data_IF_347086588286
#
_entry.id   IF_347086588286
#
_cell.length_a   1.000
_cell.length_b   1.000
_cell.length_c   1.000
_cell.angle_alpha   90.00
_cell.angle_beta   90.00
_cell.angle_gamma   90.00
#
_symmetry.space_group_name_H-M   'P 1'
#
loop_
_entity.id
_entity.type
_entity.pdbx_description
1 polymer ?
#
# COMPACT_ATOMS: atom_id res chain seq x y z
N UNK A 1 -12.73 -27.06 0.79
CA UNK A 1 -11.00 -27.39 -0.68
C UNK A 1 -11.55 -26.37 -1.09
N UNK A 2 -10.29 -25.49 -1.55
CA UNK A 2 -10.21 -23.71 -1.93
C UNK A 2 -10.03 -24.02 -3.62
N UNK A 3 -10.99 -23.47 -3.87
CA UNK A 3 -11.09 -23.57 -5.73
C UNK A 3 -9.56 -23.31 -6.34
N UNK A 4 -9.29 -24.25 -6.72
CA UNK A 4 -8.27 -24.59 -7.53
C UNK A 4 -7.88 -23.74 -8.76
N UNK A 5 -9.31 -23.30 -9.33
CA UNK A 5 -9.29 -22.32 -10.51
C UNK A 5 -8.37 -20.74 -10.91
N UNK A 6 -8.11 -21.08 -9.49
CA UNK A 6 -7.24 -19.24 -9.01
C UNK A 6 -6.12 -19.52 -8.30
N UNK A 7 -4.77 -19.49 -8.66
CA UNK A 7 -3.75 -19.72 -7.37
C UNK A 7 -3.93 -18.40 -6.54
N UNK A 8 -3.46 -18.76 -5.54
CA UNK A 8 -3.22 -17.38 -4.75
C UNK A 8 -1.97 -16.41 -5.86
N UNK A 9 -2.13 -15.18 -5.81
CA UNK A 9 -1.72 -14.73 -6.49
C UNK A 9 0.05 -15.01 -5.63
N UNK A 10 0.05 -15.09 -4.60
CA UNK A 10 0.99 -15.41 -3.61
C UNK A 10 1.95 -16.62 -4.42
N UNK A 11 1.67 -17.62 -5.06
CA UNK A 11 2.31 -18.66 -5.79
C UNK A 11 2.86 -18.47 -6.69
N UNK A 12 3.00 -17.25 -7.37
CA UNK A 12 3.93 -17.47 -8.82
C UNK A 12 4.79 -16.31 -8.88
N UNK A 13 5.41 -16.15 -7.57
CA UNK A 13 6.86 -15.53 -7.52
C UNK A 13 7.18 -14.28 -8.51
N UNK A 14 8.11 -13.93 -8.14
CA UNK A 14 8.43 -12.41 -7.98
C UNK A 14 8.77 -12.59 -9.75
N UNK A 15 8.64 -12.05 -10.50
CA UNK A 15 8.99 -11.82 -12.17
C UNK A 15 9.91 -11.19 -12.78
N UNK A 16 11.18 -11.18 -12.39
CA UNK A 16 12.36 -10.50 -13.00
C UNK A 16 11.73 -9.92 -14.20
N UNK A 17 11.38 -10.39 -15.38
CA UNK A 17 10.51 -10.56 -16.74
C UNK A 17 9.20 -9.57 -16.59
N UNK A 18 8.84 -8.88 -15.62
CA UNK A 18 7.17 -8.33 -15.72
C UNK A 18 7.18 -7.21 -16.17
N UNK A 19 6.46 -7.29 -17.46
CA UNK A 19 6.04 -6.25 -18.22
C UNK A 19 4.99 -5.03 -17.29
N UNK A 20 4.26 -5.72 -16.58
CA UNK A 20 2.92 -4.86 -16.27
C UNK A 20 1.89 -4.94 -17.37
N UNK A 21 0.67 -4.96 -16.50
CA UNK A 21 -0.41 -5.09 -17.15
C UNK A 21 -1.24 -3.75 -17.49
N UNK A 22 -0.92 -3.02 -16.80
CA UNK A 22 -1.14 -1.63 -17.17
C UNK A 22 -0.52 -0.68 -18.16
N UNK A 23 -0.64 0.40 -18.12
CA UNK A 23 -0.17 1.47 -19.22
C UNK A 23 0.18 2.96 -18.29
N UNK A 24 1.32 3.17 -19.04
CA UNK A 24 1.84 4.38 -18.60
C UNK A 24 0.37 5.59 -18.75
N UNK A 25 0.56 6.60 -18.35
CA UNK A 25 -0.12 8.02 -18.79
C UNK A 25 0.46 9.27 -18.41
N UNK A 26 0.29 9.91 -19.46
CA UNK A 26 1.14 11.64 -18.65
C UNK A 26 -0.48 12.27 -17.93
N UNK A 27 -0.17 12.61 -16.84
CA UNK A 27 -1.24 13.40 -16.23
C UNK A 27 -0.63 14.46 -16.09
N UNK A 28 -0.84 15.77 -16.37
CA UNK A 28 -0.36 17.36 -16.83
C UNK A 28 1.39 16.96 -16.70
N UNK A 29 1.99 17.65 -16.00
CA UNK A 29 3.36 16.94 -15.36
C UNK A 29 3.63 15.61 -15.08
N UNK A 30 3.15 14.75 -14.85
CA UNK A 30 3.42 14.16 -14.01
C UNK A 30 2.84 12.61 -14.66
N UNK A 31 3.76 11.39 -14.99
CA UNK A 31 4.42 10.28 -15.52
C UNK A 31 3.31 9.10 -14.78
N UNK A 32 2.24 8.77 -14.62
CA UNK A 32 1.87 7.92 -14.13
C UNK A 32 1.58 6.40 -14.48
N UNK A 33 1.47 5.45 -14.07
CA UNK A 33 0.69 3.87 -14.42
C UNK A 33 -0.24 3.66 -13.64
N UNK A 34 -1.50 3.13 -14.76
CA UNK A 34 -2.71 3.21 -14.56
C UNK A 34 -2.62 1.62 -14.46
N UNK A 35 -3.63 0.68 -13.67
CA UNK A 35 -3.99 -0.42 -14.02
C UNK A 35 -5.51 -0.37 -13.48
N UNK A 36 -6.32 -0.84 -14.70
CA UNK A 36 -7.59 -1.09 -14.58
C UNK A 36 -8.35 -2.48 -14.40
N UNK A 37 -9.01 -3.00 -13.62
CA UNK A 37 -9.61 -3.99 -13.72
C UNK A 37 -10.46 -4.61 -14.56
N UNK A 38 -10.23 -6.43 -15.04
CA UNK A 38 -11.50 -6.85 -16.07
C UNK A 38 -12.56 -6.46 -16.31
N UNK A 39 -13.37 -5.88 -15.06
CA UNK A 39 -14.55 -5.66 -15.02
C UNK A 39 -14.63 -4.34 -14.56
N UNK A 40 -15.95 -3.53 -14.62
CA UNK A 40 -16.02 -2.06 -14.15
C UNK A 40 -15.99 -2.28 -12.76
N UNK A 41 -15.08 -1.00 -12.27
CA UNK A 41 -15.19 -0.84 -10.92
C UNK A 41 -15.31 0.39 -10.53
N UNK A 42 -15.95 1.33 -9.54
CA UNK A 42 -16.04 2.34 -8.78
C UNK A 42 -15.14 2.58 -7.58
N UNK A 43 -14.48 1.30 -7.60
CA UNK A 43 -13.39 2.01 -5.80
C UNK A 43 -11.49 2.07 -6.98
N UNK A 44 -11.08 2.74 -6.53
CA UNK A 44 -9.80 2.71 -6.78
C UNK A 44 -8.64 2.98 -5.97
N UNK A 45 -7.69 3.08 -6.07
CA UNK A 45 -6.38 2.42 -5.16
C UNK A 45 -5.50 3.72 -5.37
N UNK A 46 -4.60 4.49 -5.22
CA UNK A 46 -3.64 5.59 -5.23
C UNK A 46 -2.92 4.62 -4.92
N UNK A 47 -1.25 4.29 -5.38
CA UNK A 47 0.00 3.90 -4.64
C UNK A 47 1.19 4.61 -5.00
N UNK A 48 1.36 4.68 -3.85
CA UNK A 48 2.23 5.85 -3.71
C UNK A 48 3.81 5.54 -3.31
N UNK A 49 4.89 5.06 -4.23
CA UNK A 49 5.70 4.28 -4.48
C UNK A 49 6.63 4.79 -3.12
N UNK A 50 7.93 3.82 -2.87
CA UNK A 50 9.48 4.17 -2.43
C UNK A 50 9.93 4.77 -3.69
N UNK A 51 11.30 5.37 -3.35
CA UNK A 51 12.33 6.21 -4.42
C UNK A 51 12.94 5.67 -5.39
N UNK A 52 12.27 4.23 -5.81
CA UNK A 52 12.57 3.19 -7.25
C UNK A 52 11.64 3.94 -8.32
N UNK A 53 10.29 4.23 -7.43
CA UNK A 53 9.47 4.50 -8.69
C UNK A 53 8.64 3.40 -9.38
N UNK A 54 7.71 3.36 -10.41
CA UNK A 54 7.01 2.14 -10.55
C UNK A 54 7.29 1.64 -11.71
N UNK A 55 8.83 2.21 -12.30
CA UNK A 55 9.35 1.35 -13.19
C UNK A 55 10.12 -0.12 -12.69
N UNK A 56 9.80 -0.16 -11.64
CA UNK A 56 10.74 -1.79 -10.66
C UNK A 56 9.13 -2.80 -11.22
N UNK A 57 9.65 -3.79 -11.99
CA UNK A 57 8.70 -4.94 -11.99
C UNK A 57 7.61 -5.29 -10.90
N UNK A 58 8.67 -5.40 -9.20
CA UNK A 58 7.73 -5.71 -7.96
C UNK A 58 6.93 -4.61 -8.06
N UNK A 59 6.94 -2.92 -8.13
CA UNK A 59 6.18 -2.25 -8.17
C UNK A 59 4.75 -2.37 -8.90
N UNK A 60 5.70 -2.88 -10.70
CA UNK A 60 4.08 -2.52 -11.28
C UNK A 60 2.78 -3.74 -10.76
N UNK A 61 3.95 -4.99 -10.56
CA UNK A 61 3.54 -6.35 -9.82
C UNK A 61 2.17 -6.08 -8.98
N UNK A 62 2.76 -5.56 -7.97
CA UNK A 62 1.55 -4.81 -7.04
C UNK A 62 0.59 -4.20 -7.33
N UNK A 63 0.75 -3.53 -8.26
CA UNK A 63 -0.45 -2.26 -9.48
C UNK A 63 -0.93 -3.35 -9.68
N UNK A 64 -0.68 -4.30 -10.34
CA UNK A 64 -1.69 -5.43 -11.12
C UNK A 64 -2.51 -6.02 -10.28
N UNK A 65 -1.64 -6.68 -9.32
CA UNK A 65 -2.74 -7.28 -8.11
C UNK A 65 -3.49 -6.67 -7.31
N UNK A 66 -3.66 -5.15 -7.10
CA UNK A 66 -5.02 -4.66 -6.85
C UNK A 66 -5.73 -4.35 -7.73
N UNK A 67 -5.55 -4.33 -9.23
CA UNK A 67 -6.56 -4.38 -10.19
C UNK A 67 -6.82 -5.75 -10.59
N UNK A 68 -6.35 -7.01 -10.45
CA UNK A 68 -6.56 -7.77 -9.88
C UNK A 68 -7.58 -8.46 -9.00
N UNK A 69 -7.83 -7.90 -7.97
CA UNK A 69 -8.70 -7.71 -6.78
C UNK A 69 -9.73 -6.62 -7.26
N UNK A 70 -9.72 -6.11 -8.36
CA UNK A 70 -11.04 -4.97 -8.70
C UNK A 70 -10.72 -3.21 -8.44
N UNK A 71 -10.12 -3.14 -7.82
CA UNK A 71 -9.21 -2.06 -7.83
C UNK A 71 -8.89 -1.06 -8.86
N UNK A 72 -8.96 0.19 -9.49
CA UNK A 72 -8.44 0.97 -10.25
C UNK A 72 -7.10 1.71 -9.87
N UNK A 73 -5.96 1.39 -10.41
CA UNK A 73 -4.96 1.81 -10.01
C UNK A 73 -4.03 2.75 -10.44
N UNK A 74 -3.41 4.03 -9.55
CA UNK A 74 -3.09 4.76 -10.30
C UNK A 74 -2.14 5.46 -9.34
N UNK A 75 -0.61 5.81 -10.19
CA UNK A 75 0.19 6.56 -9.60
C UNK A 75 -0.72 7.86 -9.77
N UNK A 76 0.30 8.98 -8.18
CA UNK A 76 -0.99 9.71 -7.78
C UNK A 76 -1.09 11.04 -8.56
N UNK A 77 -2.28 10.91 -8.62
CA UNK A 77 -3.05 12.11 -8.72
C UNK A 77 -5.08 11.68 -8.34
N UNK A 78 -5.41 12.19 -7.06
CA UNK A 78 -6.96 12.27 -6.29
C UNK A 78 -7.65 12.52 -7.80
N UNK A 79 -7.64 13.77 -8.05
CA UNK A 79 -8.71 14.46 -9.15
C UNK A 79 -9.13 13.37 -10.48
N UNK A 80 -7.79 12.93 -10.88
CA UNK A 80 -7.97 12.74 -12.30
C UNK A 80 -8.54 11.32 -11.73
N UNK A 81 -8.29 10.42 -10.60
CA UNK A 81 -9.15 8.90 -10.47
C UNK A 81 -11.40 9.17 -10.67
N UNK A 82 -11.38 10.67 -10.05
CA UNK A 82 -12.40 11.10 -9.82
C UNK A 82 -13.30 11.63 -11.03
N UNK A 83 -12.16 12.08 -12.06
CA UNK A 83 -12.77 13.19 -13.39
C UNK A 83 -12.86 12.12 -14.13
N UNK A 84 -11.70 11.37 -14.46
CA UNK A 84 -11.83 10.53 -15.51
C UNK A 84 -11.94 8.94 -15.51
N UNK A 85 -12.04 8.22 -13.92
CA UNK A 85 -12.47 6.96 -13.87
C UNK A 85 -13.33 6.99 -13.31
N UNK A 86 -14.16 8.29 -12.62
CA UNK A 86 -15.56 8.19 -11.73
C UNK A 86 -15.41 7.41 -10.62
N UNK A 87 -14.30 7.22 -9.97
CA UNK A 87 -14.08 6.58 -9.03
C UNK A 87 -14.23 7.16 -7.25
N UNK A 88 -15.55 5.99 -6.58
CA UNK A 88 -16.60 6.96 -5.70
C UNK A 88 -15.53 6.38 -4.40
N UNK A 89 -15.09 5.64 -4.16
CA UNK A 89 -14.33 5.03 -3.14
C UNK A 89 -12.60 5.01 -3.30
N UNK A 90 -12.21 5.70 -2.77
CA UNK A 90 -10.83 5.80 -3.20
C UNK A 90 -9.77 5.56 -1.71
N UNK A 91 -8.81 4.64 -1.60
CA UNK A 91 -7.65 4.64 -0.57
C UNK A 91 -6.54 5.03 -1.30
N UNK A 92 -6.17 4.35 -0.64
CA UNK A 92 -4.43 5.00 -0.66
C UNK A 92 -3.25 3.66 0.07
N UNK A 93 -2.78 3.20 -0.45
CA UNK A 93 -1.48 2.88 -0.03
C UNK A 93 0.23 3.04 -0.65
N UNK A 94 0.95 2.74 0.60
CA UNK A 94 2.19 3.73 0.42
C UNK A 94 3.49 2.74 0.92
N UNK A 95 4.74 3.04 0.47
CA UNK A 95 5.59 2.41 0.31
C UNK A 95 6.90 3.01 1.64
N UNK A 96 7.55 2.84 2.22
CA UNK A 96 8.65 4.09 2.33
C UNK A 96 8.56 5.42 3.00
N UNK A 97 9.13 6.39 1.91
CA UNK A 97 8.08 7.38 1.68
C UNK A 97 6.87 7.61 1.20
N UNK A 98 5.98 6.72 0.56
CA UNK A 98 5.29 6.17 0.01
C UNK A 98 4.12 6.46 1.07
N UNK A 99 4.63 5.54 2.53
CA UNK A 99 3.45 5.60 3.51
C UNK A 99 3.66 6.53 4.44
N UNK A 100 4.21 7.63 4.59
CA UNK A 100 4.47 8.69 5.25
C UNK A 100 3.56 9.63 4.49
N UNK A 101 3.87 10.12 2.93
CA UNK A 101 2.72 10.66 2.55
C UNK A 101 1.04 9.79 2.30
N UNK A 102 1.11 8.47 2.27
CA UNK A 102 -0.25 8.16 2.88
C UNK A 102 -0.81 8.39 4.21
N UNK A 103 0.21 8.09 5.33
CA UNK A 103 0.21 8.97 6.74
C UNK A 103 -0.47 10.35 6.61
N UNK A 104 0.13 11.74 5.59
CA UNK A 104 -0.09 12.59 5.68
C UNK A 104 -1.48 12.94 5.49
N UNK A 105 -1.61 12.08 4.11
CA UNK A 105 -3.41 11.94 3.08
C UNK A 105 -4.40 11.36 3.97
N UNK A 106 -4.06 10.28 4.54
CA UNK A 106 -4.97 9.71 5.87
C UNK A 106 -5.25 10.96 7.02
N UNK A 107 -4.54 11.97 7.38
CA UNK A 107 -4.77 13.06 8.40
C UNK A 107 -5.39 14.25 7.81
N UNK A 108 -5.56 14.41 6.51
CA UNK A 108 -5.74 15.82 5.72
C UNK A 108 -7.11 15.21 4.71
N UNK A 109 -7.21 14.34 4.32
CA UNK A 109 -8.54 13.93 3.19
C UNK A 109 -9.57 13.31 3.10
N UNK A 110 -10.39 13.48 3.94
CA UNK A 110 -11.32 12.63 4.56
C UNK A 110 -12.24 11.94 3.42
N UNK A 111 -11.64 12.67 2.38
CA UNK A 111 -12.24 11.34 1.07
C UNK A 111 -12.08 10.40 1.27
N UNK A 112 -10.40 9.99 1.29
CA UNK A 112 -9.88 8.62 1.25
C UNK A 112 -10.86 7.84 2.52
N UNK A 113 -11.37 6.41 2.07
CA UNK A 113 -11.97 5.85 2.35
C UNK A 113 -10.96 4.58 3.18
N UNK A 114 -9.46 4.00 3.04
CA UNK A 114 -8.55 3.68 3.52
C UNK A 114 -7.55 3.88 3.19
N UNK A 115 -6.57 4.08 4.64
CA UNK A 115 -4.72 4.08 3.97
C UNK A 115 -4.06 2.64 4.74
N UNK A 116 -3.23 2.23 3.84
CA UNK A 116 -2.40 1.37 4.39
C UNK A 116 -1.01 2.26 4.28
N UNK A 117 -0.06 2.32 5.38
CA UNK A 117 1.45 2.72 5.18
C UNK A 117 2.27 1.44 5.31
N UNK A 118 3.14 1.18 5.01
CA UNK A 118 4.20 0.17 5.17
C UNK A 118 5.19 0.91 4.98
N UNK A 119 6.00 0.45 6.24
CA UNK A 119 7.23 0.87 6.58
C UNK A 119 7.37 2.85 6.60
N UNK A 120 6.59 3.18 6.74
CA UNK A 120 6.18 4.49 6.99
C UNK A 120 5.65 5.25 8.01
N UNK A 121 6.60 6.36 8.76
CA UNK A 121 6.32 7.22 9.97
C UNK A 121 6.20 8.72 9.91
N UNK A 122 5.62 9.09 9.95
CA UNK A 122 5.35 10.68 10.22
C UNK A 122 6.69 11.07 11.52
N UNK A 123 7.88 11.22 11.23
CA UNK A 123 8.63 11.49 12.55
C UNK A 123 8.13 13.31 13.03
N UNK A 124 8.13 13.44 14.42
CA UNK A 124 7.42 14.43 14.69
C UNK A 124 7.88 15.90 14.51
N UNK A 125 6.85 16.48 13.74
CA UNK A 125 6.63 18.45 14.08
C UNK A 125 5.42 18.52 14.51
N UNK A 126 4.21 18.32 14.25
CA UNK A 126 2.78 18.44 14.15
C UNK A 126 1.95 17.34 15.09
N UNK A 127 1.33 18.09 15.81
CA UNK A 127 0.22 17.43 16.75
C UNK A 127 -0.75 17.03 16.07
N UNK A 128 -0.61 16.76 15.01
CA UNK A 128 -1.71 15.92 13.74
C UNK A 128 -1.64 14.73 13.99
N UNK A 129 -1.94 13.55 14.74
CA UNK A 129 -2.25 12.55 14.46
C UNK A 129 -3.53 11.86 14.57
N UNK A 130 -4.44 12.28 14.33
CA UNK A 130 -6.13 12.28 14.08
C UNK A 130 -6.29 12.44 12.52
N UNK A 131 -6.09 10.85 12.58
CA UNK A 131 -6.73 9.94 11.20
C UNK A 131 -7.88 10.69 10.76
N UNK A 132 -8.33 10.67 9.87
CA UNK A 132 -9.52 10.88 9.07
C UNK A 132 -10.41 9.87 8.05
N UNK A 133 -9.48 8.33 7.65
CA UNK A 133 -9.77 7.37 7.39
C UNK A 133 -9.27 6.46 8.02
N UNK A 134 -9.43 4.98 7.96
CA UNK A 134 -9.07 3.84 8.36
C UNK A 134 -7.47 3.37 7.88
N UNK A 135 -6.68 2.96 8.97
CA UNK A 135 -5.41 3.40 8.52
C UNK A 135 -5.03 1.56 9.23
N UNK A 136 -4.16 1.19 8.22
CA UNK A 136 -3.53 0.06 8.38
C UNK A 136 -1.89 0.68 8.35
N UNK A 137 -0.99 0.26 9.35
CA UNK A 137 0.42 0.17 9.44
C UNK A 137 1.31 -0.70 9.64
N UNK A 138 1.98 -1.33 8.31
CA UNK A 138 2.97 -2.39 8.66
C UNK A 138 4.34 -2.06 8.78
N UNK A 139 5.04 -2.74 9.47
CA UNK A 139 6.29 -2.64 9.88
C UNK A 139 7.38 -3.98 10.52
N UNK A 140 8.82 -4.69 10.08
CA UNK A 140 9.70 -4.98 9.94
C UNK A 140 9.87 -4.70 11.50
N UNK A 141 10.07 -5.74 12.27
CA UNK A 141 10.85 -5.88 13.80
C UNK A 141 12.15 -5.23 13.66
N UNK A 142 13.37 -5.59 12.74
CA UNK A 142 14.71 -5.39 12.56
C UNK A 142 14.54 -4.24 11.34
N UNK A 143 13.90 -3.46 11.50
CA UNK A 143 13.91 -2.07 10.20
C UNK A 143 15.28 -0.99 10.67
N UNK A 144 16.34 -1.20 10.51
CA UNK A 144 17.27 0.01 10.63
C UNK A 144 16.90 1.28 10.45
N UNK A 145 15.89 1.73 9.87
CA UNK A 145 15.20 3.00 9.17
C UNK A 145 14.30 3.29 10.00
N UNK A 146 13.06 2.70 10.18
CA UNK A 146 11.77 2.51 11.23
C UNK A 146 12.39 1.71 12.77
N UNK A 147 13.13 2.46 13.50
CA UNK A 147 13.32 1.36 15.09
C UNK A 147 12.34 1.43 15.74
N UNK A 148 11.83 0.08 16.36
CA UNK A 148 10.35 0.02 17.32
C UNK A 148 10.12 1.09 17.97
N UNK A 149 11.17 1.94 18.60
CA UNK A 149 10.81 2.93 19.36
C UNK A 149 9.60 3.96 18.99
N UNK A 150 9.99 3.91 17.76
CA UNK A 150 8.84 5.01 16.77
C UNK A 150 7.72 4.72 16.53
N UNK A 151 7.81 3.12 16.00
CA UNK A 151 6.56 2.70 16.27
C UNK A 151 5.66 2.49 17.30
N UNK A 152 6.36 2.57 18.61
CA UNK A 152 5.70 2.45 19.84
C UNK A 152 4.98 4.12 19.76
N UNK A 153 5.55 4.76 19.95
CA UNK A 153 5.38 6.31 20.22
C UNK A 153 4.34 6.58 19.18
N UNK A 154 4.15 5.72 17.93
CA UNK A 154 3.08 6.39 17.00
C UNK A 154 2.00 4.94 17.36
N UNK A 155 1.74 4.01 18.19
CA UNK A 155 1.04 3.57 18.35
C UNK A 155 0.70 4.40 19.91
N UNK A 156 1.47 4.67 20.64
CA UNK A 156 0.53 5.24 21.78
C UNK A 156 -0.24 6.39 21.21
N UNK A 157 0.02 7.04 20.31
CA UNK A 157 -0.37 8.65 20.01
C UNK A 157 -1.47 7.84 18.89
N UNK A 158 -1.67 7.47 18.58
CA UNK A 158 -3.32 6.69 18.10
C UNK A 158 -3.67 6.83 18.82
N UNK A 159 -3.47 5.71 20.11
CA UNK A 159 -4.51 5.26 21.19
C UNK A 159 -4.96 6.07 21.86
N UNK A 160 -4.21 7.46 22.23
CA UNK A 160 -4.62 8.65 22.72
C UNK A 160 -5.95 9.54 21.54
N UNK A 161 -5.33 9.66 20.88
CA UNK A 161 -5.82 10.33 19.69
C UNK A 161 -7.19 10.06 18.36
N UNK A 162 -6.84 8.77 18.03
CA UNK A 162 -7.37 8.08 17.13
C UNK A 162 -9.06 8.25 17.22
N UNK A 163 -9.50 8.47 16.50
CA UNK A 163 -11.07 7.78 16.72
C UNK A 163 -11.91 7.52 15.37
N UNK A 164 -11.22 6.97 14.68
CA UNK A 164 -11.06 5.63 13.04
C UNK A 164 -10.43 4.93 13.59
N UNK A 165 -10.45 3.69 12.99
CA UNK A 165 -10.15 2.38 13.09
C UNK A 165 -8.90 2.45 12.65
N UNK A 166 -7.72 1.49 12.93
CA UNK A 166 -6.15 1.72 12.99
C UNK A 166 -6.10 0.32 13.78
N UNK A 167 -4.70 -0.41 12.79
CA UNK A 167 -3.93 -1.35 13.05
C UNK A 167 -2.65 -0.90 13.21
N UNK A 168 -1.89 -1.40 13.83
CA UNK A 168 -0.49 -1.43 13.71
C UNK A 168 0.10 -2.71 13.67
N UNK A 169 0.95 -3.35 12.74
CA UNK A 169 1.11 -4.66 12.87
C UNK A 169 2.81 -4.67 12.53
N UNK A 170 3.27 -5.41 13.31
CA UNK A 170 5.01 -5.76 13.78
C UNK A 170 5.21 -6.84 12.84
N UNK A 171 5.89 -7.31 11.91
CA UNK A 171 6.41 -8.36 11.49
C UNK A 171 7.74 -8.59 12.15
N UNK A 172 7.96 -10.05 12.54
CA UNK A 172 9.12 -10.25 13.38
C UNK A 172 10.10 -10.63 12.42
N UNK A 173 11.28 -10.58 12.87
CA UNK A 173 12.57 -10.44 11.84
C UNK A 173 12.59 -9.97 10.42
N UNK A 174 11.76 -9.01 10.31
CA UNK A 174 11.44 -8.67 8.90
C UNK A 174 12.62 -7.32 8.72
N UNK A 175 12.98 -6.80 7.46
CA UNK A 175 13.66 -5.48 8.10
C UNK A 175 12.94 -4.29 6.82
N UNK A 176 13.58 -3.07 6.70
CA UNK A 176 12.95 -2.28 5.75
C UNK A 176 12.89 -2.92 4.21
N UNK A 177 11.54 -2.59 3.57
CA UNK A 177 11.43 -3.32 2.39
C UNK A 177 11.11 -4.44 2.20
N UNK A 178 11.08 -5.23 2.91
CA UNK A 178 10.71 -6.75 3.17
C UNK A 178 9.37 -7.17 2.31
N UNK A 179 8.40 -6.48 2.36
CA UNK A 179 7.35 -6.39 1.47
C UNK A 179 7.85 -5.83 -0.45
N UNK A 180 8.71 -6.45 -0.58
CA UNK A 180 9.09 -5.43 -2.33
C UNK A 180 10.20 -5.76 -2.39
N UNK A 181 10.88 -7.23 -1.74
CA UNK A 181 12.55 -7.44 -1.86
C UNK A 181 12.03 -8.19 -2.63
N UNK A 182 13.33 -8.41 -4.24
CA UNK A 182 13.78 -9.20 -5.03
C UNK A 182 13.17 -10.74 -4.53
N UNK A 183 13.17 -11.79 -5.37
CA UNK A 183 12.69 -12.67 -5.21
C UNK A 183 14.39 -13.44 -4.52
N UNK A 184 15.33 -12.85 -5.14
CA UNK A 184 17.12 -12.72 -5.04
C UNK A 184 17.39 -12.79 -3.39
N UNK A 185 16.91 -11.58 -3.14
CA UNK A 185 17.16 -10.81 -2.09
C UNK A 185 16.10 -11.71 -0.41
N UNK A 186 14.81 -12.41 -1.30
CA UNK A 186 14.24 -13.37 0.04
C UNK A 186 14.39 -14.37 0.61
N UNK A 187 15.12 -14.62 1.73
CA UNK A 187 15.22 -15.53 2.14
C UNK A 187 13.78 -16.76 2.21
N UNK A 188 13.76 -17.91 1.90
CA UNK A 188 12.97 -18.68 1.88
C UNK A 188 11.68 -18.65 3.20
N UNK A 189 12.49 -17.73 4.70
CA UNK A 189 11.85 -18.05 5.95
C UNK A 189 11.10 -16.26 5.97
N UNK A 190 11.17 -15.66 4.68
CA UNK A 190 10.68 -14.23 4.66
C UNK A 190 9.51 -14.38 3.87
N UNK A 191 9.19 -15.21 2.96
CA UNK A 191 7.84 -15.64 2.31
C UNK A 191 6.83 -15.20 2.88
N UNK A 192 6.34 -16.27 4.37
CA UNK A 192 5.14 -16.28 4.66
C UNK A 192 4.63 -15.18 5.04
N UNK A 193 5.57 -14.27 5.64
CA UNK A 193 6.25 -12.40 6.49
C UNK A 193 4.76 -11.37 4.91
N UNK A 194 6.07 -11.82 3.98
CA UNK A 194 5.66 -10.95 2.63
C UNK A 194 4.18 -11.51 2.29
N UNK A 195 3.79 -12.36 2.47
CA UNK A 195 2.59 -12.84 1.70
C UNK A 195 1.79 -12.25 2.94
N UNK A 196 1.81 -12.76 3.99
CA UNK A 196 0.76 -12.11 5.23
C UNK A 196 0.59 -10.84 5.30
N UNK A 197 2.00 -9.47 5.02
CA UNK A 197 1.56 -8.26 4.90
C UNK A 197 0.86 -7.79 3.72
N UNK A 198 1.20 -8.68 2.28
CA UNK A 198 0.20 -8.10 1.26
C UNK A 198 -1.30 -8.92 1.64
N UNK A 199 -1.28 -9.68 2.00
CA UNK A 199 -2.83 -10.45 2.38
C UNK A 199 -3.79 -9.30 3.32
N UNK A 200 -3.19 -8.80 4.34
CA UNK A 200 -3.06 -7.64 5.37
C UNK A 200 -3.98 -6.64 4.57
N UNK A 201 -2.77 -6.32 3.52
CA UNK A 201 -3.37 -4.87 3.10
C UNK A 201 -4.68 -5.04 2.40
N UNK A 202 -4.86 -6.35 1.36
CA UNK A 202 -5.66 -6.32 0.15
C UNK A 202 -7.54 -6.15 1.60
N UNK A 203 -6.82 -7.05 2.48
CA UNK A 203 -8.21 -6.91 3.61
C UNK A 203 -8.69 -5.81 4.55
N UNK A 204 -7.65 -5.05 4.49
CA UNK A 204 -7.99 -4.13 5.00
C UNK A 204 -8.60 -2.69 3.48
N UNK A 205 -7.94 -2.80 2.60
CA UNK A 205 -8.87 -2.42 1.88
C UNK A 205 -10.15 -2.94 1.58
N UNK A 206 -10.64 -4.15 1.40
CA UNK A 206 -11.96 -4.49 1.45
C UNK A 206 -12.79 -4.15 2.55
N UNK A 207 -12.23 -4.38 3.34
CA UNK A 207 -13.11 -4.09 4.63
C UNK A 207 -13.69 -2.31 4.47
N UNK A 208 -12.72 -1.40 3.87
CA UNK A 208 -13.66 -0.24 4.25
C UNK A 208 -13.83 0.71 2.86
N UNK A 209 -13.60 -0.41 1.81
CA UNK A 209 -13.44 0.21 0.54
C UNK A 209 -14.78 -0.87 -0.27
#
# INVERSE_FOLDING_TARGET
MANEARPCPCDLGDRIDYGGLGREVQIEHIKAYVVEPATASDKAVIVIQDIFGWQLPNTRYMSDMLAENGYIEVDAVLRFLKEQYGAKHIGVVGFCWGGIATHYLALQYPELKAGVSVYGIIREREDRYELRSPTLFIFGEKDPIIPLDQVSTLEAILKEKCTVDYQVKIFPGQTHGFVHRKREDVNPTDKPSIQTARTDMLNWLDKYM
#
